data_IF_939355192110
#
_entry.id   IF_939355192110
#
_cell.length_a   1.000
_cell.length_b   1.000
_cell.length_c   1.000
_cell.angle_alpha   90.00
_cell.angle_beta   90.00
_cell.angle_gamma   90.00
#
_symmetry.space_group_name_H-M   'P 1'
#
loop_
_entity.id
_entity.type
_entity.pdbx_description
1 polymer ?
#
# COMPACT_ATOMS: atom_id res chain seq x y z
N UNK A 1 22.54 1.62 10.54
CA UNK A 1 22.06 1.33 9.45
C UNK A 1 20.35 0.82 10.11
N UNK A 2 19.25 0.66 10.07
CA UNK A 2 17.66 -0.19 10.95
C UNK A 2 18.44 -1.10 10.53
N UNK A 3 18.69 -2.05 12.09
CA UNK A 3 18.38 -3.00 12.32
C UNK A 3 17.09 -4.13 11.26
N UNK A 4 17.91 -5.03 10.74
CA UNK A 4 17.04 -6.52 10.06
C UNK A 4 17.42 -7.48 10.74
N UNK A 5 16.15 -8.41 10.61
CA UNK A 5 15.83 -9.63 10.94
C UNK A 5 15.28 -10.18 9.98
N UNK A 6 15.62 -11.86 9.60
CA UNK A 6 15.85 -12.37 8.75
C UNK A 6 15.41 -14.51 9.81
N UNK A 7 14.03 -14.26 8.93
CA UNK A 7 13.57 -16.03 9.18
C UNK A 7 12.82 -16.40 8.31
N UNK A 8 13.13 -17.68 8.31
CA UNK A 8 11.98 -18.72 7.30
C UNK A 8 10.52 -18.46 8.00
N UNK A 9 9.50 -18.49 7.05
CA UNK A 9 7.93 -17.87 6.79
C UNK A 9 7.88 -20.14 6.40
N UNK A 10 7.53 -21.16 7.37
CA UNK A 10 7.19 -22.19 6.55
C UNK A 10 8.56 -22.57 6.75
N UNK A 11 8.44 -23.53 5.80
CA UNK A 11 9.64 -23.89 4.65
C UNK A 11 9.92 -23.81 3.63
N UNK A 12 9.27 -23.00 2.73
CA UNK A 12 9.71 -22.58 1.58
C UNK A 12 10.25 -21.34 1.25
N UNK A 13 10.02 -20.34 2.44
CA UNK A 13 10.29 -19.05 2.43
C UNK A 13 10.83 -18.01 3.59
N UNK A 14 11.32 -17.05 2.99
CA UNK A 14 12.35 -16.50 3.63
C UNK A 14 11.78 -14.78 3.90
N UNK A 15 12.26 -14.49 4.93
CA UNK A 15 11.06 -13.04 5.26
C UNK A 15 12.19 -12.47 5.68
N UNK A 16 12.79 -10.92 5.59
CA UNK A 16 13.32 -9.91 6.17
C UNK A 16 12.54 -9.07 6.47
N UNK A 17 12.28 -8.64 7.82
CA UNK A 17 11.85 -7.52 8.44
C UNK A 17 12.93 -6.51 8.92
N UNK A 18 12.61 -5.12 9.04
CA UNK A 18 13.03 -4.06 9.73
C UNK A 18 12.42 -3.43 10.99
N UNK A 19 13.46 -3.54 11.77
CA UNK A 19 12.74 -2.69 13.64
C UNK A 19 11.99 -1.47 12.94
N UNK A 20 10.91 -0.86 13.80
CA UNK A 20 10.30 0.29 13.83
C UNK A 20 11.28 1.37 13.85
N UNK A 21 10.87 2.56 13.30
CA UNK A 21 10.31 3.38 12.49
C UNK A 21 10.01 3.13 10.85
N UNK A 22 9.25 3.30 10.43
CA UNK A 22 8.72 2.62 8.70
C UNK A 22 9.43 4.02 8.47
N UNK A 23 10.06 3.90 7.18
CA UNK A 23 10.83 5.41 6.37
C UNK A 23 10.57 4.94 5.20
N UNK A 24 10.43 5.57 4.50
CA UNK A 24 10.34 5.56 2.79
C UNK A 24 11.68 5.03 2.43
N UNK A 25 12.87 5.79 3.10
CA UNK A 25 14.29 5.37 2.82
C UNK A 25 14.14 3.52 3.13
N UNK A 26 13.80 2.99 3.48
CA UNK A 26 14.00 1.74 4.18
C UNK A 26 13.33 1.14 2.61
N UNK A 27 11.95 1.55 2.86
CA UNK A 27 11.11 1.08 1.67
C UNK A 27 11.49 1.07 0.28
N UNK A 28 12.13 1.92 -0.65
CA UNK A 28 13.12 2.25 -1.49
C UNK A 28 14.17 0.99 -1.36
N UNK A 29 14.25 0.72 -0.61
CA UNK A 29 15.79 0.00 -0.39
C UNK A 29 15.11 -1.49 -0.86
N UNK A 30 13.99 -1.90 0.01
CA UNK A 30 13.36 -3.03 -0.40
C UNK A 30 12.52 -3.02 -1.78
N UNK A 31 11.98 -2.36 -2.34
CA UNK A 31 11.93 -2.23 -3.80
C UNK A 31 12.80 -2.19 -4.63
N UNK A 32 14.12 -1.65 -4.45
CA UNK A 32 15.53 -2.46 -5.00
C UNK A 32 15.76 -3.52 -5.08
N UNK A 33 15.64 -4.32 -3.48
CA UNK A 33 15.91 -5.38 -3.35
C UNK A 33 14.99 -6.16 -4.17
N UNK A 34 13.57 -6.38 -3.98
CA UNK A 34 12.05 -6.64 -4.91
C UNK A 34 13.22 -6.91 -6.33
N UNK A 35 13.65 -6.34 -7.09
CA UNK A 35 13.98 -5.83 -8.33
C UNK A 35 14.73 -6.57 -8.76
N UNK A 36 15.59 -6.69 -7.63
CA UNK A 36 16.97 -7.86 -8.10
C UNK A 36 16.34 -9.19 -7.83
N UNK A 37 15.64 -9.41 -7.03
CA UNK A 37 15.16 -10.93 -6.99
C UNK A 37 14.08 -11.52 -7.31
N UNK A 38 13.69 -10.58 -8.24
CA UNK A 38 12.31 -11.28 -8.93
C UNK A 38 12.92 -11.91 -10.38
N UNK A 39 13.84 -11.74 -10.65
CA UNK A 39 15.10 -12.20 -11.80
C UNK A 39 15.54 -13.82 -11.63
N UNK A 40 15.53 -13.79 -10.20
CA UNK A 40 16.40 -15.21 -9.73
C UNK A 40 15.83 -16.34 -10.11
N UNK A 41 17.07 -17.38 -10.62
CA UNK A 41 16.15 -19.00 -11.07
C UNK A 41 15.71 -19.43 -10.03
N UNK A 42 16.39 -19.20 -8.74
CA UNK A 42 15.52 -19.97 -7.61
C UNK A 42 14.46 -19.13 -6.48
N UNK A 43 14.19 -17.99 -7.01
CA UNK A 43 12.61 -17.14 -6.56
C UNK A 43 11.61 -17.29 -7.11
N UNK A 44 10.48 -17.93 -6.73
CA UNK A 44 9.10 -18.13 -7.41
C UNK A 44 8.19 -16.92 -7.31
N UNK A 45 8.13 -16.05 -5.91
CA UNK A 45 8.06 -15.16 -5.73
C UNK A 45 8.65 -13.97 -4.99
N UNK A 46 8.34 -12.66 -5.08
CA UNK A 46 8.98 -11.50 -4.45
C UNK A 46 8.10 -10.88 -3.91
N UNK A 47 7.96 -10.34 -2.97
CA UNK A 47 6.25 -9.93 -1.77
C UNK A 47 7.24 -9.02 -1.04
N UNK A 48 7.00 -7.39 -1.61
CA UNK A 48 7.51 -6.76 -0.95
C UNK A 48 6.06 -5.92 0.27
N UNK A 49 5.95 -6.32 1.55
CA UNK A 49 5.44 -5.49 2.25
C UNK A 49 5.59 -4.69 2.82
N UNK A 50 4.79 -3.85 4.09
CA UNK A 50 5.43 -2.83 4.90
C UNK A 50 6.46 -2.93 5.71
N UNK A 51 7.59 -2.25 5.79
CA UNK A 51 9.08 -2.16 6.62
C UNK A 51 9.42 -3.82 6.14
N UNK A 52 8.93 -4.91 5.25
CA UNK A 52 9.27 -6.18 5.22
C UNK A 52 9.61 -6.52 3.65
N UNK A 53 9.79 -7.68 3.61
CA UNK A 53 10.08 -8.77 2.51
C UNK A 53 9.63 -9.86 2.33
N UNK A 54 8.87 -10.19 1.91
CA UNK A 54 8.69 -12.26 1.32
C UNK A 54 9.74 -12.78 0.45
N UNK A 55 10.46 -13.48 0.45
CA UNK A 55 10.93 -14.12 -0.49
C UNK A 55 10.18 -15.41 -0.69
N UNK A 56 10.14 -16.15 -1.89
CA UNK A 56 9.59 -17.63 -1.61
C UNK A 56 10.58 -18.71 -2.68
N UNK A 57 10.89 -19.73 -2.34
CA UNK A 57 12.09 -19.94 -3.22
C UNK A 57 11.50 -21.47 -3.50
N UNK A 58 12.27 -21.71 -4.73
CA UNK A 58 11.91 -22.93 -5.75
C UNK A 58 12.45 -24.23 -5.45
N UNK A 59 13.59 -24.01 -4.56
CA UNK A 59 14.00 -25.59 -3.96
C UNK A 59 14.60 -25.09 -2.67
N UNK A 60 13.80 -24.87 -1.65
CA UNK A 60 14.17 -24.81 -0.04
C UNK A 60 14.74 -25.68 0.47
N UNK A 61 14.79 -27.10 0.18
CA UNK A 61 15.44 -27.96 0.92
C UNK A 61 17.02 -27.40 0.35
N UNK A 62 17.45 -26.98 -0.56
CA UNK A 62 18.71 -26.97 -0.74
C UNK A 62 18.96 -25.71 -0.64
N UNK A 63 17.93 -24.46 -0.04
CA UNK A 63 18.86 -22.90 -0.10
C UNK A 63 18.21 -22.03 1.38
N UNK A 64 16.85 -23.00 1.93
CA UNK A 64 16.66 -21.98 2.69
C UNK A 64 17.50 -21.48 4.01
N UNK A 65 18.70 -22.13 4.47
CA UNK A 65 19.63 -21.88 5.58
C UNK A 65 20.78 -20.82 4.53
N UNK A 66 20.71 -21.02 3.80
CA UNK A 66 21.80 -19.90 2.77
C UNK A 66 20.99 -19.05 2.29
N UNK A 67 19.88 -19.12 2.84
CA UNK A 67 18.46 -17.72 1.62
C UNK A 67 18.34 -16.96 2.93
N UNK A 68 18.83 -17.37 4.20
CA UNK A 68 18.87 -16.04 5.45
C UNK A 68 20.06 -15.40 5.19
N UNK A 69 21.16 -15.91 5.06
CA UNK A 69 22.56 -15.43 4.72
C UNK A 69 22.33 -14.46 3.71
N UNK A 70 22.15 -14.73 1.98
CA UNK A 70 22.18 -13.95 0.94
C UNK A 70 21.34 -12.84 1.42
N UNK A 71 20.11 -13.47 2.00
CA UNK A 71 18.90 -12.17 1.87
C UNK A 71 19.21 -10.88 2.71
N UNK A 72 20.29 -11.25 4.01
CA UNK A 72 20.61 -10.42 4.87
C UNK A 72 21.74 -9.30 4.22
N UNK A 73 22.97 -9.95 3.35
CA UNK A 73 23.78 -10.09 2.67
C UNK A 73 23.30 -9.06 1.59
N UNK A 74 22.43 -9.67 0.37
CA UNK A 74 21.69 -8.21 -0.17
C UNK A 74 20.84 -7.24 0.09
N UNK A 75 20.46 -7.25 1.12
CA UNK A 75 20.00 -6.07 2.29
C UNK A 75 21.09 -5.06 2.59
N UNK A 76 22.07 -5.49 3.33
CA UNK A 76 23.34 -4.79 3.64
C UNK A 76 24.03 -4.28 2.58
N UNK A 77 24.15 -4.59 1.13
CA UNK A 77 24.54 -4.16 0.19
C UNK A 77 23.74 -3.24 -0.72
N UNK A 78 22.30 -3.46 -0.79
CA UNK A 78 20.92 -2.67 -1.58
C UNK A 78 21.36 -0.86 -1.04
N UNK A 79 21.46 -0.62 -2.17
CA UNK A 79 21.37 0.96 -1.85
C UNK A 79 19.91 1.15 -2.22
N UNK A 80 19.48 2.07 -1.69
CA UNK A 80 17.88 2.80 -2.41
C UNK A 80 17.87 3.02 -3.31
N UNK A 81 16.80 2.53 -4.12
CA UNK A 81 15.99 2.52 -5.09
C UNK A 81 15.31 4.23 -5.64
N UNK A 82 15.61 5.13 -6.74
CA UNK A 82 14.91 6.09 -6.89
C UNK A 82 14.28 5.55 -8.28
N UNK A 83 12.79 4.82 -7.90
CA UNK A 83 12.43 4.86 -9.12
C UNK A 83 11.71 5.82 -10.31
N UNK A 84 11.76 5.35 -11.29
CA UNK A 84 11.26 6.29 -12.66
C UNK A 84 9.48 6.49 -11.75
N UNK A 85 9.34 7.31 -11.03
CA UNK A 85 7.58 7.52 -10.37
C UNK A 85 7.20 7.86 -11.13
N UNK A 86 5.97 7.09 -11.68
CA UNK A 86 4.98 7.54 -12.46
C UNK A 86 4.10 8.55 -11.73
N UNK A 87 3.39 9.86 -12.06
CA UNK A 87 2.72 10.77 -11.15
C UNK A 87 1.39 10.15 -11.74
N UNK A 88 0.54 9.62 -11.21
CA UNK A 88 -0.92 9.28 -11.20
C UNK A 88 -2.04 10.07 -10.44
N UNK A 89 -2.97 10.92 -11.26
CA UNK A 89 -3.95 11.59 -10.70
C UNK A 89 -5.13 10.82 -10.82
N UNK A 90 -5.95 10.39 -9.30
CA UNK A 90 -7.14 9.63 -9.16
C UNK A 90 -8.13 10.95 -8.67
N UNK A 91 -9.34 10.92 -10.16
CA UNK A 91 -10.41 11.45 -9.29
C UNK A 91 -11.64 10.59 -8.38
N UNK A 92 -11.42 11.85 -7.70
CA UNK A 92 -12.38 11.01 -6.09
C UNK A 92 -13.29 11.97 -6.06
N UNK A 93 -15.00 11.36 -5.77
CA UNK A 93 -16.21 11.98 -5.64
C UNK A 93 -15.94 11.93 -3.84
N UNK A 94 -16.05 12.88 -3.07
CA UNK A 94 -16.07 12.63 -1.78
C UNK A 94 -17.40 12.72 -1.28
N UNK A 95 -17.53 12.16 -0.05
CA UNK A 95 -19.29 12.63 0.44
C UNK A 95 -20.14 12.05 0.17
N UNK A 96 -20.98 12.23 0.44
CA UNK A 96 -22.50 11.21 0.12
C UNK A 96 -22.54 10.15 0.42
N UNK A 97 -23.17 9.52 -0.67
CA UNK A 97 -23.25 7.67 -0.72
C UNK A 97 -22.00 7.38 -1.05
N UNK A 98 -20.93 8.46 -1.70
CA UNK A 98 -19.32 7.48 -2.55
C UNK A 98 -18.73 7.67 -1.18
N UNK A 99 -18.70 8.32 -0.02
CA UNK A 99 -17.47 8.86 1.08
C UNK A 99 -19.17 9.00 2.84
N UNK A 100 -19.86 7.26 2.73
CA UNK A 100 -20.29 7.67 3.82
C UNK A 100 -19.81 7.68 5.45
N UNK A 101 -18.83 7.62 5.75
CA UNK A 101 -18.14 7.84 6.76
C UNK A 101 -17.35 8.73 6.78
N UNK A 102 -17.32 10.15 5.70
CA UNK A 102 -16.72 11.35 5.48
C UNK A 102 -16.81 12.38 6.91
N UNK A 103 -18.18 12.09 7.17
CA UNK A 103 -18.99 12.94 8.46
C UNK A 103 -18.56 12.43 9.53
N UNK A 104 -18.11 10.90 9.57
CA UNK A 104 -17.46 10.59 10.87
C UNK A 104 -16.21 10.54 11.38
N UNK A 105 -15.32 10.47 10.35
CA UNK A 105 -13.72 11.31 9.59
C UNK A 105 -13.80 12.53 10.38
N UNK A 106 -14.54 13.22 9.84
CA UNK A 106 -14.20 14.82 9.94
C UNK A 106 -14.84 15.34 11.86
N UNK A 107 -15.49 14.46 11.90
CA UNK A 107 -16.02 14.47 13.72
C UNK A 107 -15.08 14.15 14.74
N UNK A 108 -14.54 13.39 14.47
CA UNK A 108 -13.03 12.22 14.79
C UNK A 108 -11.88 13.59 14.82
N UNK A 109 -11.71 14.09 13.68
CA UNK A 109 -10.41 14.70 13.93
C UNK A 109 -10.79 16.12 13.86
N UNK A 110 -11.63 16.86 14.47
CA UNK A 110 -12.33 18.06 15.10
C UNK A 110 -12.22 19.28 13.75
N UNK A 111 -12.57 18.43 12.26
CA UNK A 111 -11.98 18.83 10.95
C UNK A 111 -13.84 19.44 10.42
N UNK A 112 -14.11 20.21 9.71
CA UNK A 112 -15.12 20.10 8.94
C UNK A 112 -14.65 18.62 7.83
N UNK A 113 -15.87 18.75 7.26
CA UNK A 113 -15.82 17.60 5.88
C UNK A 113 -14.91 18.45 4.42
N UNK A 114 -15.13 19.59 4.76
CA UNK A 114 -14.10 20.12 3.52
C UNK A 114 -12.82 20.41 3.84
N UNK A 115 -12.33 20.32 4.94
CA UNK A 115 -10.84 20.52 5.51
C UNK A 115 -10.19 18.95 5.49
N UNK A 116 -11.35 17.94 5.64
CA UNK A 116 -11.22 16.78 5.12
C UNK A 116 -10.39 16.34 4.06
N UNK A 117 -11.24 16.39 3.01
CA UNK A 117 -11.19 16.43 1.39
C UNK A 117 -9.88 17.62 1.38
N UNK A 118 -9.78 18.60 1.32
CA UNK A 118 -8.22 19.85 1.08
C UNK A 118 -7.13 19.15 1.52
N UNK A 119 -7.33 18.63 2.95
CA UNK A 119 -6.08 17.82 3.76
C UNK A 119 -5.72 16.10 3.12
N UNK A 120 -6.46 15.52 2.77
CA UNK A 120 -6.30 14.26 1.69
C UNK A 120 -5.83 14.56 0.98
N UNK A 121 -6.69 15.27 -0.28
CA UNK A 121 -6.40 15.60 -2.08
C UNK A 121 -4.69 16.44 -1.56
N UNK A 122 -4.48 17.11 -0.66
CA UNK A 122 -3.46 18.24 -0.55
C UNK A 122 -1.99 17.59 -0.64
N UNK A 123 -2.09 16.07 -0.66
CA UNK A 123 -0.88 15.16 -0.05
C UNK A 123 -0.69 14.30 -1.47
N UNK A 124 0.61 14.29 -1.84
CA UNK A 124 1.31 13.36 -2.57
C UNK A 124 1.85 12.22 -1.78
N UNK A 125 0.62 11.17 -2.52
CA UNK A 125 0.61 9.79 -1.50
C UNK A 125 2.13 9.17 -2.29
N UNK A 126 2.53 8.02 -1.73
CA UNK A 126 3.63 7.04 -2.47
C UNK A 126 3.09 5.65 -2.04
N UNK A 127 2.83 4.82 -3.15
CA UNK A 127 2.38 3.83 -3.42
C UNK A 127 3.54 2.64 -2.88
N UNK A 128 3.60 2.26 -1.41
CA UNK A 128 4.26 1.49 -0.58
C UNK A 128 4.01 -0.28 -0.50
N UNK A 129 3.40 -0.44 -0.96
CA UNK A 129 3.55 -2.00 -1.57
C UNK A 129 1.81 -2.37 -2.15
N UNK A 130 1.45 -3.49 -2.73
CA UNK A 130 -0.06 -3.81 -3.28
C UNK A 130 -0.11 -5.29 -2.42
N UNK A 131 -1.60 -4.91 -2.02
CA UNK A 131 -1.71 -6.61 -0.93
C UNK A 131 -3.20 -6.76 -0.48
N UNK A 132 -3.76 -7.50 0.17
CA UNK A 132 -5.28 -7.97 0.43
C UNK A 132 -5.93 -7.91 -1.02
N UNK A 133 -6.38 -7.16 -2.01
CA UNK A 133 -6.52 -7.73 -2.86
C UNK A 133 -5.85 -7.08 -4.06
N UNK A 134 -6.04 -8.08 -5.66
CA UNK A 134 -5.14 -7.28 -6.93
C UNK A 134 -5.67 -5.90 -6.89
N UNK A 135 -4.05 -5.41 -6.70
CA UNK A 135 -4.20 -3.92 -7.17
C UNK A 135 -4.83 -3.41 -5.92
N UNK A 136 -4.90 -3.76 -3.92
CA UNK A 136 -5.53 -2.87 -3.65
C UNK A 136 -3.84 -2.12 -3.17
N UNK A 137 -3.50 -0.26 -3.06
CA UNK A 137 -2.67 0.29 -2.95
C UNK A 137 -2.48 0.50 -1.35
N UNK A 138 -1.76 0.32 -0.63
CA UNK A 138 -0.93 0.83 1.03
C UNK A 138 -0.47 1.87 0.17
N UNK A 139 -1.05 3.01 0.63
CA UNK A 139 -0.26 5.04 0.10
C UNK A 139 -0.05 4.89 1.63
N UNK A 140 1.20 5.59 1.80
CA UNK A 140 1.67 6.11 3.03
C UNK A 140 1.94 7.50 3.07
N UNK A 141 1.94 8.26 4.40
CA UNK A 141 2.45 9.40 4.40
C UNK A 141 0.67 10.12 4.73
N UNK A 142 0.08 9.70 4.89
CA UNK A 142 -1.63 10.02 5.48
C UNK A 142 -1.26 11.09 6.69
N UNK A 143 -1.42 12.52 6.81
CA UNK A 143 -1.12 13.26 7.68
C UNK A 143 -2.22 12.87 8.84
N UNK A 144 -1.20 13.39 10.00
CA UNK A 144 -1.15 12.78 11.99
C UNK A 144 -2.81 13.05 11.35
N UNK A 145 -3.08 14.35 11.70
CA UNK A 145 -4.56 15.02 11.68
C UNK A 145 -5.69 14.13 10.94
N UNK A 146 -5.30 13.29 10.34
CA UNK A 146 -6.29 12.56 9.38
C UNK A 146 -6.48 10.87 10.47
N UNK A 147 -5.44 10.72 10.87
CA UNK A 147 -5.71 9.15 11.43
C UNK A 147 -7.10 8.90 12.16
N UNK A 148 -7.77 7.73 11.71
CA UNK A 148 -8.87 7.50 12.35
C UNK A 148 -8.82 6.21 12.16
N UNK A 149 -9.37 5.51 13.75
CA UNK A 149 -9.23 3.89 13.43
C UNK A 149 -10.49 3.62 12.82
N UNK A 150 -10.36 2.26 12.38
CA UNK A 150 -11.18 1.78 11.88
C UNK A 150 -12.82 1.29 12.62
N UNK A 151 -13.81 0.86 11.29
CA UNK A 151 -14.93 0.67 12.25
C UNK A 151 -14.60 -0.96 12.64
N UNK A 152 -15.22 -0.61 14.22
CA UNK A 152 -15.53 -1.84 15.14
C UNK A 152 -16.32 -2.55 14.71
N UNK A 153 -17.36 -2.68 13.76
CA UNK A 153 -17.69 -3.87 12.76
C UNK A 153 -17.47 -3.46 11.29
N UNK A 154 -16.38 -4.05 10.33
CA UNK A 154 -16.80 -4.29 9.30
C UNK A 154 -17.86 -4.18 8.20
N UNK A 155 -17.99 -3.47 7.29
CA UNK A 155 -18.85 -3.57 6.07
C UNK A 155 -18.73 -5.08 5.42
N UNK A 156 -19.74 -6.11 5.05
CA UNK A 156 -19.44 -6.76 4.76
C UNK A 156 -19.06 -6.65 2.77
N UNK A 157 -19.75 -5.55 2.14
CA UNK A 157 -19.27 -5.07 1.30
C UNK A 157 -19.34 -4.01 1.11
N UNK A 158 -17.72 -3.73 0.91
CA UNK A 158 -17.49 -2.22 0.45
C UNK A 158 -17.22 -2.06 -1.21
N UNK A 159 -17.76 -1.22 -1.41
CA UNK A 159 -18.14 -1.19 -3.12
C UNK A 159 -16.30 -1.08 -4.13
N UNK A 160 -16.46 -1.19 -4.97
CA UNK A 160 -15.21 -1.54 -6.19
C UNK A 160 -14.82 0.48 -5.94
N UNK A 161 -13.47 0.70 -6.19
CA UNK A 161 -13.13 2.44 -6.03
C UNK A 161 -13.39 3.42 -5.07
N UNK A 162 -13.48 2.35 -3.82
CA UNK A 162 -14.12 3.28 -2.54
C UNK A 162 -12.72 3.74 -1.80
N UNK A 163 -12.70 4.67 -1.84
CA UNK A 163 -11.65 5.44 -1.14
C UNK A 163 -11.67 6.03 0.89
N UNK A 164 -10.93 5.14 1.39
CA UNK A 164 -10.71 4.83 2.67
C UNK A 164 -9.72 5.15 3.84
N UNK A 165 -9.88 5.75 4.76
CA UNK A 165 -8.81 5.57 5.88
C UNK A 165 -8.67 4.89 6.88
N UNK A 166 -7.82 3.40 7.52
CA UNK A 166 -7.54 2.73 8.27
C UNK A 166 -6.40 3.01 9.72
N UNK A 167 -6.97 3.97 10.23
CA UNK A 167 -5.52 4.49 11.50
C UNK A 167 -4.71 4.98 10.60
N UNK A 168 -3.35 4.72 10.51
CA UNK A 168 -2.48 5.99 9.78
C UNK A 168 -2.09 5.76 8.11
N UNK A 169 -3.35 4.86 7.55
CA UNK A 169 -3.24 4.37 6.10
C UNK A 169 -4.31 5.02 5.13
N UNK A 170 -4.16 5.29 4.30
CA UNK A 170 -5.22 5.29 3.36
C UNK A 170 -5.02 4.75 1.72
N UNK A 171 -6.03 4.12 1.23
CA UNK A 171 -5.82 3.77 -0.29
C UNK A 171 -7.30 3.47 -1.01
N UNK A 172 -7.36 2.34 -1.64
CA UNK A 172 -8.56 2.57 -2.63
C UNK A 172 -8.67 0.85 -3.22
N UNK A 173 -10.26 0.30 -2.42
CA UNK A 173 -11.06 -0.71 -2.93
C UNK A 173 -10.54 -1.29 -4.55
N UNK A 174 -10.00 -1.76 -5.37
CA UNK A 174 -9.95 -2.49 -6.47
C UNK A 174 -11.11 -3.35 -6.81
N UNK A 175 -11.81 -3.50 -6.17
CA UNK A 175 -12.73 -4.79 -6.14
C UNK A 175 -13.64 -4.30 -4.74
N UNK A 176 -15.28 -5.37 -5.13
CA UNK A 176 -15.68 -5.43 -4.08
C UNK A 176 -15.66 -6.49 -3.09
N UNK A 177 -15.55 -6.09 -1.76
CA UNK A 177 -14.93 -6.36 -0.61
C UNK A 177 -15.42 -6.45 0.87
N UNK A 178 -15.18 -7.33 1.75
CA UNK A 178 -15.32 -7.30 3.26
C UNK A 178 -14.31 -5.96 3.59
N UNK A 179 -14.75 -4.99 4.71
CA UNK A 179 -13.87 -3.58 4.78
C UNK A 179 -14.04 -2.82 5.92
N UNK A 180 -13.25 -2.66 6.73
CA UNK A 180 -13.47 -2.22 7.77
C UNK A 180 -12.99 -0.24 8.10
N UNK A 181 -12.64 -0.09 7.22
CA UNK A 181 -12.09 1.43 6.63
C UNK A 181 -13.30 2.28 6.41
N UNK A 182 -12.98 3.90 7.07
CA UNK A 182 -13.75 4.74 7.45
C UNK A 182 -14.35 5.12 5.60
N UNK A 183 -14.77 4.92 4.65
CA UNK A 183 -15.41 5.58 3.25
C UNK A 183 -15.11 7.07 3.37
N UNK A 184 -14.82 7.74 2.57
CA UNK A 184 -14.36 8.96 2.60
C UNK A 184 -14.78 9.45 1.18
N UNK A 185 -14.47 8.57 -0.18
CA UNK A 185 -14.96 8.80 -1.07
C UNK A 185 -14.81 8.04 -1.86
N UNK A 186 -15.16 7.99 -3.53
CA UNK A 186 -15.03 6.84 -4.59
C UNK A 186 -14.45 7.35 -5.99
N UNK A 187 -13.62 6.47 -6.40
CA UNK A 187 -13.20 6.93 -7.65
C UNK A 187 -14.07 6.16 -8.35
N UNK A 188 -14.28 6.21 -10.00
CA UNK A 188 -14.93 5.60 -11.22
C UNK A 188 -13.26 4.66 -11.66
N UNK A 189 -12.46 5.24 -11.52
CA UNK A 189 -11.44 4.65 -12.22
C UNK A 189 -10.93 3.33 -11.95
N UNK A 190 -10.61 2.67 -12.88
CA UNK A 190 -10.78 0.87 -12.79
C UNK A 190 -9.21 0.62 -12.13
N UNK A 191 -8.74 0.13 -11.23
CA UNK A 191 -7.62 0.06 -10.23
C UNK A 191 -7.05 -1.43 -11.05
N UNK A 192 -8.33 -2.05 -10.93
CA UNK A 192 -7.65 -3.57 -11.31
C UNK A 192 -9.03 -3.98 -12.70
N UNK A 193 -8.03 -4.14 -14.11
CA UNK A 193 -9.36 -4.96 -14.40
C UNK A 193 -8.04 -6.15 -15.45
N UNK A 194 -8.84 -7.61 -15.26
CA UNK A 194 -7.85 -8.63 -15.67
C UNK A 194 -7.77 -9.05 -17.05
N UNK A 195 -8.92 -8.23 -17.63
CA UNK A 195 -8.76 -8.13 -19.45
C UNK A 195 -7.33 -6.74 -20.37
N UNK A 196 -6.72 -6.03 -19.30
CA UNK A 196 -5.96 -5.21 -19.92
C UNK A 196 -4.78 -5.97 -19.67
N UNK A 197 -3.42 -5.47 -21.34
CA UNK A 197 -2.32 -6.11 -20.62
C UNK A 197 -1.27 -5.65 -19.73
N UNK A 198 -1.58 -4.85 -19.05
CA UNK A 198 -1.69 -4.60 -17.25
C UNK A 198 -2.74 -4.17 -16.77
N UNK A 199 -2.87 -5.61 -16.04
CA UNK A 199 -4.05 -5.97 -15.36
C UNK A 199 -4.21 -4.97 -13.76
N UNK A 200 -2.87 -4.06 -13.16
CA UNK A 200 -2.86 -3.51 -12.15
C UNK A 200 -2.73 -2.30 -12.61
N UNK A 201 -3.01 -0.78 -11.74
CA UNK A 201 -3.02 0.31 -12.49
C UNK A 201 -1.80 0.64 -11.69
N UNK A 202 -1.53 0.92 -10.07
CA UNK A 202 -0.82 1.04 -9.64
C UNK A 202 0.14 0.23 -9.77
N UNK A 203 1.53 0.73 -9.24
CA UNK A 203 2.43 -0.01 -8.81
C UNK A 203 3.48 0.39 -7.41
N UNK A 204 4.54 -0.51 -6.92
CA UNK A 204 4.89 -0.11 -5.31
C UNK A 204 6.14 1.26 -6.55
N UNK A 205 6.01 2.90 -5.56
CA UNK A 205 6.91 3.52 -6.27
C UNK A 205 6.45 4.33 -6.76
N UNK A 206 4.88 4.08 -7.38
CA UNK A 206 3.80 5.71 -7.72
C UNK A 206 3.65 6.26 -6.96
N UNK A 207 3.69 7.36 -7.78
CA UNK A 207 2.77 8.84 -6.60
C UNK A 207 1.56 8.76 -7.07
N UNK A 208 0.49 9.03 -6.17
CA UNK A 208 -0.30 9.20 -6.46
C UNK A 208 -1.18 10.27 -5.86
N UNK A 209 -1.92 11.48 -6.36
CA UNK A 209 -2.53 12.86 -5.91
C UNK A 209 -4.09 12.31 -6.63
N UNK A 210 -5.52 12.11 -5.35
CA UNK A 210 -6.57 12.40 -5.32
C UNK A 210 -6.83 14.01 -5.84
N UNK A 211 -7.58 13.74 -6.52
CA UNK A 211 -8.32 15.05 -7.18
C UNK A 211 -9.59 15.09 -7.37
N UNK A 212 -10.16 16.07 -5.73
CA UNK A 212 -11.73 16.13 -5.67
C UNK A 212 -12.56 16.29 -6.94
N UNK A 213 -13.64 15.73 -7.13
CA UNK A 213 -14.07 16.23 -8.22
C UNK A 213 -15.65 16.88 -8.21
N UNK A 214 -16.60 17.88 -8.74
CA UNK A 214 -17.45 18.10 -8.17
C UNK A 214 -18.61 17.98 -7.85
N UNK A 215 -19.12 16.67 -8.31
CA UNK A 215 -19.96 15.98 -7.90
C UNK A 215 -19.87 15.43 -6.42
N UNK A 216 -18.93 15.83 -5.58
CA UNK A 216 -18.67 15.57 -4.42
C UNK A 216 -18.28 16.62 -3.73
N UNK A 217 -18.03 16.60 -2.29
CA UNK A 217 -17.58 17.73 -1.06
C UNK A 217 -15.93 18.16 -2.14
N UNK A 218 -15.77 19.92 -1.99
CA UNK A 218 -14.37 19.85 -2.44
C UNK A 218 -14.44 21.00 -2.10
#
# INVERSE_FOLDING_TARGET
>A
MQRARCYLLGETAVVLELEPPITLASQKRIWRLAQRLVDMPNVVEVIPGMNNITVILRNPESLALDAIERLQRWWEESEALEPESRFIEIPVTYGGDDGPDLAVVAAHCGLSEKQVVELHSSVEYVVWFLGFQPGFPYLGNLPEQLHTPRRAEPRLIVPAGSVGIGGPQTGIYPVPTPGGWQLIGRTSLNLFDPTRDEPILLHPGDCVRFVPQKEGIC
#
